data_IF_057664835267
#
_entry.id   IF_057664835267
#
_cell.length_a   1.000
_cell.length_b   1.000
_cell.length_c   1.000
_cell.angle_alpha   90.00
_cell.angle_beta   90.00
_cell.angle_gamma   90.00
#
_symmetry.space_group_name_H-M   'P 1'
#
loop_
_entity.id
_entity.type
_entity.pdbx_description
1 polymer ?
#
# COMPACT_ATOMS: atom_id res chain seq x y z
N UNK A 1 36.90 8.50 20.63
CA UNK A 1 36.30 8.99 20.86
C UNK A 1 34.58 8.71 20.02
N UNK A 2 34.65 8.43 19.17
CA UNK A 2 33.49 8.12 17.98
C UNK A 2 33.36 6.27 18.73
N UNK A 3 34.16 5.49 19.14
CA UNK A 3 33.64 4.66 19.45
C UNK A 3 32.39 4.55 20.56
N UNK A 4 32.95 5.43 21.62
CA UNK A 4 32.23 5.32 22.71
C UNK A 4 30.56 6.14 22.30
N UNK A 5 30.17 6.86 22.18
CA UNK A 5 29.48 7.23 21.12
C UNK A 5 28.87 6.27 20.72
N UNK A 6 29.22 5.83 19.67
CA UNK A 6 28.64 4.63 18.93
C UNK A 6 27.66 3.58 19.79
N UNK A 7 28.42 3.27 20.95
CA UNK A 7 28.48 2.45 22.22
C UNK A 7 27.11 2.61 22.71
N UNK A 8 27.18 3.86 23.60
CA UNK A 8 26.18 4.60 23.91
C UNK A 8 24.93 5.03 23.08
N UNK A 9 24.96 5.10 21.57
CA UNK A 9 23.76 4.91 20.62
C UNK A 9 23.26 3.21 20.88
N UNK A 10 23.99 2.62 20.08
CA UNK A 10 23.57 1.07 20.55
C UNK A 10 22.73 0.75 21.54
N UNK A 11 23.50 1.20 22.84
CA UNK A 11 22.31 1.06 24.23
C UNK A 11 21.14 1.85 24.44
N UNK A 12 21.06 3.17 24.01
CA UNK A 12 20.09 3.52 23.91
C UNK A 12 18.90 3.01 22.68
N UNK A 13 19.21 2.27 21.67
CA UNK A 13 18.42 2.01 20.77
C UNK A 13 18.41 0.45 21.35
N UNK A 14 18.74 -0.63 22.24
CA UNK A 14 18.48 -1.73 22.91
C UNK A 14 17.91 -1.32 24.36
N UNK A 15 17.72 0.04 24.58
CA UNK A 15 16.78 0.47 25.89
C UNK A 15 15.69 0.31 25.37
N UNK A 16 15.63 1.41 24.21
CA UNK A 16 14.14 1.14 23.40
C UNK A 16 13.42 0.33 23.22
N UNK A 17 13.98 -0.46 22.56
CA UNK A 17 13.46 -1.98 22.53
C UNK A 17 12.94 -2.97 23.25
N UNK A 18 13.67 -2.39 24.79
CA UNK A 18 13.44 -3.13 26.12
C UNK A 18 11.91 -2.53 26.41
N UNK A 19 11.91 -1.47 26.75
CA UNK A 19 10.82 -0.89 26.80
C UNK A 19 9.23 -0.98 25.86
N UNK A 20 9.56 -2.04 24.87
CA UNK A 20 8.07 -1.99 23.71
C UNK A 20 7.53 -3.48 24.32
N UNK A 21 8.41 -4.03 25.25
CA UNK A 21 7.36 -5.06 26.24
C UNK A 21 6.52 -4.87 26.86
N UNK A 22 6.54 -3.86 27.61
CA UNK A 22 5.48 -3.35 28.10
C UNK A 22 3.88 -3.40 27.12
N UNK A 23 3.73 -3.86 26.16
CA UNK A 23 2.92 -3.55 25.45
C UNK A 23 2.11 -2.20 24.29
N UNK A 24 3.26 -1.52 24.31
CA UNK A 24 3.94 -0.51 23.41
C UNK A 24 4.21 -0.93 22.05
N UNK A 25 4.06 -0.46 20.98
CA UNK A 25 3.65 -0.09 20.09
C UNK A 25 5.27 0.28 19.63
N UNK A 26 6.95 -0.18 18.83
CA UNK A 26 7.93 0.15 18.94
C UNK A 26 7.64 1.21 17.85
N UNK A 27 8.93 2.46 17.86
CA UNK A 27 8.42 3.86 17.00
C UNK A 27 8.51 3.40 16.19
N UNK A 28 9.91 2.02 15.83
CA UNK A 28 10.31 1.44 14.50
C UNK A 28 9.15 0.92 13.69
N UNK A 29 8.24 0.33 14.50
CA UNK A 29 6.73 -0.89 13.53
C UNK A 29 5.96 0.15 13.56
N UNK A 30 5.50 1.25 13.71
CA UNK A 30 4.74 2.39 13.57
C UNK A 30 5.29 3.25 12.34
N UNK A 31 6.84 3.62 12.37
CA UNK A 31 7.01 4.26 11.15
C UNK A 31 7.08 3.55 9.88
N UNK A 32 7.29 2.30 9.68
CA UNK A 32 7.36 0.61 9.14
C UNK A 32 6.36 0.76 8.42
N UNK A 33 4.71 0.98 8.94
CA UNK A 33 3.61 0.75 8.91
C UNK A 33 2.90 2.08 8.24
N UNK A 34 3.38 3.38 8.86
CA UNK A 34 3.40 4.81 8.00
C UNK A 34 4.18 5.05 6.90
N UNK A 35 4.97 4.14 6.38
CA UNK A 35 5.53 4.34 4.97
C UNK A 35 4.94 3.03 4.53
N UNK A 36 4.60 1.97 4.80
CA UNK A 36 3.37 1.01 4.09
C UNK A 36 2.29 1.73 3.47
N UNK A 37 1.82 2.16 4.44
CA UNK A 37 0.29 3.42 4.33
C UNK A 37 0.68 4.68 3.19
N UNK A 38 1.65 5.35 3.47
CA UNK A 38 2.09 6.28 2.16
C UNK A 38 2.36 5.70 0.85
N UNK A 39 3.26 4.47 0.98
CA UNK A 39 3.45 3.83 -0.31
C UNK A 39 2.95 3.47 -1.30
N UNK A 40 1.17 2.64 -0.33
CA UNK A 40 0.25 2.01 -0.84
C UNK A 40 -0.78 3.10 -1.49
N UNK A 41 -0.80 4.05 -0.62
CA UNK A 41 -1.74 5.06 -1.31
C UNK A 41 -1.29 5.97 -2.71
N UNK A 42 0.02 5.88 -2.86
CA UNK A 42 1.06 6.64 -3.28
C UNK A 42 0.77 5.58 -4.89
N UNK A 43 0.76 4.46 -4.85
CA UNK A 43 0.45 3.13 -5.93
C UNK A 43 -0.71 3.46 -6.24
N UNK A 44 -1.17 3.40 -5.56
CA UNK A 44 -3.04 3.06 -5.69
C UNK A 44 -3.43 4.78 -6.37
N UNK A 45 -2.93 5.94 -6.07
CA UNK A 45 -2.93 7.15 -7.04
C UNK A 45 -2.56 7.11 -8.29
N UNK A 46 -1.05 6.68 -8.22
CA UNK A 46 -0.70 6.63 -9.87
C UNK A 46 -1.23 5.97 -10.75
N UNK A 47 -1.66 4.53 -9.94
CA UNK A 47 -2.01 3.17 -11.05
C UNK A 47 -3.97 3.99 -11.41
N UNK A 48 -4.24 4.69 -10.63
CA UNK A 48 -5.67 5.42 -10.85
C UNK A 48 -5.38 6.25 -12.09
N UNK A 49 -4.47 7.73 -11.73
CA UNK A 49 -3.95 8.38 -12.54
C UNK A 49 -3.65 7.99 -13.98
N UNK A 50 -2.72 6.92 -14.13
CA UNK A 50 -2.23 6.23 -15.04
C UNK A 50 -3.53 5.40 -15.91
N UNK A 51 -4.57 5.07 -15.51
CA UNK A 51 -6.31 4.73 -16.20
C UNK A 51 -6.51 5.67 -16.65
N UNK A 52 -6.98 6.75 -15.52
CA UNK A 52 -7.58 8.13 -15.98
C UNK A 52 -7.26 8.78 -16.79
N UNK A 53 -6.19 8.90 -17.40
CA UNK A 53 -5.02 9.26 -18.31
C UNK A 53 -4.76 8.02 -19.89
N UNK A 54 -5.12 6.91 -19.45
CA UNK A 54 -5.33 6.26 -20.75
C UNK A 54 -3.76 6.05 -20.97
N UNK A 55 -3.00 5.97 -20.18
CA UNK A 55 -1.77 5.80 -20.46
C UNK A 55 -1.46 3.69 -19.56
N UNK A 56 -1.29 3.42 -20.78
CA UNK A 56 -1.65 1.89 -20.24
C UNK A 56 -0.15 1.61 -19.89
N UNK A 57 1.22 1.68 -20.86
CA UNK A 57 2.32 1.67 -20.52
C UNK A 57 2.63 1.71 -19.46
N UNK A 58 2.28 3.07 -18.35
CA UNK A 58 2.50 3.51 -16.84
C UNK A 58 1.23 2.49 -16.23
N UNK A 59 0.30 2.07 -16.60
CA UNK A 59 -0.41 1.05 -16.03
C UNK A 59 -0.05 -0.28 -15.66
N UNK A 60 0.94 -1.06 -16.51
CA UNK A 60 1.23 -2.18 -17.32
C UNK A 60 2.75 -2.33 -15.94
N UNK A 61 3.70 -1.23 -15.43
CA UNK A 61 4.56 -1.04 -15.07
C UNK A 61 4.08 -1.21 -13.22
N UNK A 62 2.79 -0.57 -13.00
CA UNK A 62 2.23 -0.22 -11.88
C UNK A 62 1.91 -1.79 -11.10
N UNK A 63 1.45 -3.15 -12.27
CA UNK A 63 0.64 -4.16 -12.42
C UNK A 63 1.50 -5.12 -12.10
N UNK A 64 1.04 -6.17 -11.23
CA UNK A 64 1.84 -7.22 -10.43
C UNK A 64 1.47 -8.51 -11.43
N UNK A 65 2.05 -8.95 -11.98
CA UNK A 65 1.97 -10.43 -12.88
C UNK A 65 1.63 -9.91 -14.32
N UNK A 66 1.57 -8.77 -14.84
CA UNK A 66 1.16 -8.25 -16.34
C UNK A 66 0.68 -9.26 -17.12
N UNK A 67 1.91 -10.08 -17.38
CA UNK A 67 2.46 -11.18 -18.39
C UNK A 67 1.41 -12.45 -18.06
N UNK A 68 1.40 -13.09 -16.79
CA UNK A 68 0.45 -13.79 -16.84
C UNK A 68 -1.17 -13.94 -16.20
N UNK A 69 -1.24 -12.37 -16.28
CA UNK A 69 -3.04 -12.47 -15.91
C UNK A 69 -3.09 -11.06 -16.85
N UNK A 70 -3.10 -11.08 -18.11
CA UNK A 70 -3.75 -10.22 -18.78
C UNK A 70 -5.24 -9.80 -19.12
N UNK A 71 -5.86 -10.94 -18.51
CA UNK A 71 -7.29 -10.57 -18.31
C UNK A 71 -7.95 -9.68 -17.36
N UNK A 72 -7.33 -10.25 -16.01
CA UNK A 72 -7.84 -9.25 -14.86
C UNK A 72 -6.71 -7.94 -15.27
N UNK A 73 -5.73 -8.23 -15.68
CA UNK A 73 -5.12 -6.36 -15.46
C UNK A 73 -5.96 -5.55 -16.91
N UNK A 74 -6.79 -5.77 -17.86
CA UNK A 74 -7.55 -5.16 -18.58
C UNK A 74 -8.97 -4.70 -17.67
N UNK A 75 -9.20 -5.66 -17.35
CA UNK A 75 -10.79 -5.20 -15.99
C UNK A 75 -10.27 -4.96 -15.34
N UNK A 76 -9.46 -4.52 -14.46
CA UNK A 76 -8.91 -3.75 -13.68
C UNK A 76 -8.33 -2.44 -14.58
N UNK A 77 -8.15 -2.27 -15.42
CA UNK A 77 -7.80 -1.26 -15.78
C UNK A 77 -8.98 -0.28 -16.65
N UNK A 78 -9.64 -0.95 -16.83
CA UNK A 78 -11.40 -0.43 -17.49
C UNK A 78 -12.14 -0.31 -16.26
N UNK A 79 -11.85 -1.26 -15.07
CA UNK A 79 -12.77 -0.50 -13.74
C UNK A 79 -11.95 0.97 -13.27
N UNK A 80 -11.25 1.12 -13.26
CA UNK A 80 -10.28 1.95 -12.55
C UNK A 80 -10.40 3.16 -13.62
N UNK A 81 -10.33 3.68 -14.64
CA UNK A 81 -10.73 4.62 -15.87
C UNK A 81 -12.25 5.13 -15.49
N UNK A 82 -13.25 4.00 -15.28
CA UNK A 82 -14.36 4.61 -14.80
C UNK A 82 -14.75 5.26 -13.17
N UNK A 83 -13.84 4.82 -12.62
CA UNK A 83 -14.23 5.25 -11.08
C UNK A 83 -13.36 6.49 -10.91
N UNK A 84 -13.90 7.27 -10.09
CA UNK A 84 -13.93 8.36 -10.16
C UNK A 84 -14.02 8.89 -8.39
N UNK A 85 -12.99 8.31 -7.62
CA UNK A 85 -13.11 8.47 -5.97
C UNK A 85 -13.17 10.26 -5.41
N UNK A 86 -14.21 11.02 -5.00
CA UNK A 86 -14.01 12.25 -4.84
C UNK A 86 -12.81 12.50 -3.74
N UNK A 87 -12.03 13.71 -4.18
CA UNK A 87 -11.14 14.74 -3.66
C UNK A 87 -10.74 14.18 -1.98
N UNK A 88 -12.21 14.54 -1.01
CA UNK A 88 -12.35 14.09 0.21
C UNK A 88 -12.87 12.89 1.02
N UNK A 89 -12.15 12.02 -0.06
CA UNK A 89 -12.08 10.34 -0.15
C UNK A 89 -11.59 9.85 1.21
N UNK A 90 -12.09 8.91 1.87
CA UNK A 90 -11.55 8.28 2.92
C UNK A 90 -10.21 7.31 2.43
N UNK A 91 -9.37 6.96 2.60
CA UNK A 91 -8.52 5.64 1.82
C UNK A 91 -8.45 4.99 3.08
N UNK A 92 -8.54 4.17 3.24
CA UNK A 92 -8.48 2.61 4.52
C UNK A 92 -7.08 2.10 3.53
N UNK A 93 -6.02 1.67 4.58
CA UNK A 93 -4.88 0.51 4.10
C UNK A 93 -4.89 -0.33 5.33
N UNK A 94 -5.49 -1.92 4.24
CA UNK A 94 -4.58 -2.93 5.57
C UNK A 94 -4.37 -3.48 5.06
N UNK A 95 -3.31 -4.30 6.11
CA UNK A 95 -2.43 -5.61 5.67
C UNK A 95 -3.09 -6.79 5.82
N UNK A 96 -3.54 -8.02 4.76
CA UNK A 96 -4.05 -9.33 5.04
C UNK A 96 -3.03 -9.98 5.73
N UNK A 97 -3.04 -10.65 7.14
CA UNK A 97 -2.06 -11.11 7.75
C UNK A 97 -1.89 -12.79 7.18
N UNK A 98 -2.95 -13.35 6.56
CA UNK A 98 -2.50 -14.69 5.68
C UNK A 98 -1.96 -14.46 4.87
N UNK A 99 -1.81 -13.59 3.67
CA UNK A 99 -0.95 -13.39 2.72
C UNK A 99 0.04 -12.19 2.45
N UNK A 100 0.13 -11.61 3.45
CA UNK A 100 0.82 -10.02 3.21
C UNK A 100 0.45 -9.21 2.51
N UNK A 101 -0.55 -9.23 1.44
CA UNK A 101 -1.05 -8.13 0.50
C UNK A 101 -1.61 -7.01 1.71
N UNK A 102 -1.58 -5.91 0.91
CA UNK A 102 -2.10 -4.58 1.74
C UNK A 102 -3.02 -4.38 0.57
N UNK A 103 -4.47 -4.36 1.10
CA UNK A 103 -5.69 -3.99 0.50
C UNK A 103 -6.00 -2.56 1.05
N UNK A 104 -6.06 -1.65 0.04
CA UNK A 104 -6.63 -0.34 -0.14
C UNK A 104 -8.18 -0.12 -0.64
N UNK A 105 -8.63 0.84 0.38
CA UNK A 105 -10.21 0.43 -0.14
C UNK A 105 -10.74 2.21 0.33
N UNK A 106 -11.77 2.28 -0.97
CA UNK A 106 -12.45 3.80 -0.38
C UNK A 106 -14.24 3.39 -0.96
N UNK A 107 -14.81 4.07 -0.07
CA UNK A 107 -16.11 4.16 -0.55
C UNK A 107 -16.37 5.06 -1.69
N UNK A 108 -17.07 4.92 -2.81
CA UNK A 108 -17.50 5.35 -4.10
C UNK A 108 -19.14 5.99 -3.82
N UNK A 109 -19.70 5.57 -3.20
CA UNK A 109 -21.45 5.88 -3.06
C UNK A 109 -21.58 4.95 -2.12
N UNK A 110 -23.02 5.38 -1.62
CA UNK A 110 -23.54 4.77 -0.23
C UNK A 110 -23.35 3.03 -0.23
N UNK A 111 -23.39 2.60 -1.42
CA UNK A 111 -24.03 1.27 -1.83
C UNK A 111 -22.58 0.77 -2.44
N UNK A 112 -21.70 1.18 -2.84
CA UNK A 112 -20.24 0.66 -3.49
C UNK A 112 -19.12 0.80 -2.84
N UNK A 113 -18.30 -0.19 -2.78
CA UNK A 113 -16.49 0.00 -2.12
C UNK A 113 -15.68 -0.31 -3.25
N UNK A 114 -14.75 0.63 -3.32
CA UNK A 114 -13.56 0.14 -4.27
C UNK A 114 -12.51 -0.46 -3.60
N UNK A 115 -12.47 -1.88 -3.83
CA UNK A 115 -10.95 -2.33 -3.50
C UNK A 115 -9.94 -2.89 -4.10
N UNK A 116 -8.50 -2.34 -3.85
CA UNK A 116 -7.33 -2.18 -4.58
C UNK A 116 -6.64 -3.51 -3.65
N UNK A 117 -6.28 -4.11 -4.20
CA UNK A 117 -5.00 -5.11 -3.72
C UNK A 117 -3.75 -4.96 -4.18
N UNK A 118 -2.93 -4.71 -2.64
CA UNK A 118 -1.09 -4.76 -3.63
C UNK A 118 -0.77 -5.55 -3.35
N UNK A 119 0.54 -6.27 -3.41
CA UNK A 119 1.37 -6.83 -3.69
C UNK A 119 3.15 -6.17 -3.52
N UNK A 120 3.60 -6.45 -1.99
CA UNK A 120 4.56 -5.66 -1.98
C UNK A 120 5.88 -6.18 -2.30
N UNK A 121 6.71 -6.48 -3.27
CA UNK A 121 7.80 -6.64 -3.71
C UNK A 121 8.94 -6.44 -2.95
N UNK A 122 10.26 -7.47 -3.07
CA UNK A 122 11.45 -7.27 -1.83
C UNK A 122 12.46 -6.38 -1.72
N UNK A 123 11.97 -5.35 -2.92
CA UNK A 123 12.69 -4.17 -2.80
C UNK A 123 11.88 -3.35 -1.62
N UNK A 124 10.52 -2.89 -1.88
CA UNK A 124 9.69 -3.16 -0.92
C UNK A 124 8.77 -1.96 -1.85
N UNK A 125 9.05 -2.11 -2.95
CA UNK A 125 8.40 -1.18 -3.63
C UNK A 125 7.02 -1.89 -3.90
N UNK A 126 5.69 -1.45 -4.43
CA UNK A 126 4.47 -1.91 -4.52
C UNK A 126 3.97 -2.00 -5.91
N UNK A 127 3.05 -3.34 -6.03
CA UNK A 127 2.28 -3.61 -7.42
C UNK A 127 0.95 -4.08 -7.23
N UNK A 128 -0.28 -2.99 -8.00
CA UNK A 128 -1.33 -3.50 -8.02
C UNK A 128 -2.01 -4.81 -8.54
N UNK A 129 -2.29 -5.54 -7.51
CA UNK A 129 -2.56 -7.08 -8.35
C UNK A 129 -3.67 -7.27 -8.66
N UNK A 130 -5.01 -6.30 -7.86
CA UNK A 130 -6.17 -6.46 -8.18
C UNK A 130 -7.22 -5.53 -7.97
N UNK A 131 -8.27 -5.08 -8.41
CA UNK A 131 -9.31 -4.08 -8.11
C UNK A 131 -10.09 -4.35 -8.37
N UNK A 132 -11.70 -4.11 -7.37
CA UNK A 132 -12.95 -4.51 -7.42
C UNK A 132 -13.80 -3.44 -7.00
N UNK A 133 -14.65 -3.27 -7.20
CA UNK A 133 -16.24 -3.00 -6.59
C UNK A 133 -16.68 -3.88 -5.69
N UNK A 134 -17.12 -3.42 -4.40
CA UNK A 134 -17.54 -4.24 -3.64
C UNK A 134 -19.36 -3.44 -2.76
N UNK A 135 -20.21 -4.61 -2.89
CA UNK A 135 -21.28 -4.05 -1.96
C UNK A 135 -21.05 -3.61 -0.89
N UNK A 136 -21.74 -2.12 -0.57
CA UNK A 136 -21.39 -1.57 0.60
C UNK A 136 -22.21 -1.94 2.56
#
# INVERSE_FOLDING_TARGET
MKLKLFILLIAAVAGIAFFSFNGKEPESQKKVEDTVHSTALETVQKALNAAQTKNSKEFAKLSYNFRKNRNGYYECYQLLQNVRPDLNTKWEVRRDANNGSINVSCNLDKNRKLLIVLKTLPDNSMRFAYACTLNA
#
